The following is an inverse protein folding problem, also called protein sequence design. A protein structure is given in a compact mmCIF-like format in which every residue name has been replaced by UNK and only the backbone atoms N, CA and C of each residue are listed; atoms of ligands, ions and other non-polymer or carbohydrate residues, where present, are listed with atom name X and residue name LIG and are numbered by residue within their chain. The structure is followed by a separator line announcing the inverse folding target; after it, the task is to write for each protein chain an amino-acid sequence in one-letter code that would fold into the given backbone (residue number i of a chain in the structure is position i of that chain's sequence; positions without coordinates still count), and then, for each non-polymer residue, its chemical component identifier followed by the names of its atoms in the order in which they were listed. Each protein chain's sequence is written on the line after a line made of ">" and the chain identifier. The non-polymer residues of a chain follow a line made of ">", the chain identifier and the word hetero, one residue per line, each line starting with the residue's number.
data_IF_376509332623
#
_entry.id   IF_376509332623
#
_cell.length_a   1.000
_cell.length_b   1.000
_cell.length_c   1.000
_cell.angle_alpha   90.00
_cell.angle_beta   90.00
_cell.angle_gamma   90.00
#
_symmetry.space_group_name_H-M   'P 1'
#
loop_
_entity.id
_entity.type
_entity.pdbx_description
1 polymer ?
#
# COMPACT_ATOMS: atom_id res chain seq x y z
N UNK A 1 -56.03 -24.55 18.76
CA UNK A 1 -57.14 -24.47 18.08
C UNK A 1 -57.34 -23.15 17.55
N UNK A 2 -57.64 -23.14 16.10
CA UNK A 2 -57.59 -21.73 15.63
C UNK A 2 -57.16 -20.32 15.94
N UNK A 3 -56.44 -19.82 14.48
CA UNK A 3 -56.70 -19.61 12.97
C UNK A 3 -56.47 -18.41 12.82
N UNK A 4 -55.92 -18.43 11.44
CA UNK A 4 -54.76 -17.21 10.89
C UNK A 4 -56.06 -15.96 10.56
N UNK A 5 -55.77 -14.72 10.03
CA UNK A 5 -56.68 -13.68 9.18
C UNK A 5 -55.71 -12.82 9.33
N UNK A 6 -54.79 -13.18 8.12
CA UNK A 6 -54.26 -11.46 7.40
C UNK A 6 -54.75 -10.60 7.28
N UNK A 7 -53.92 -9.46 7.29
CA UNK A 7 -54.66 -8.11 7.49
C UNK A 7 -56.05 -7.72 5.73
N UNK A 8 -56.91 -8.41 5.93
CA UNK A 8 -58.03 -7.67 5.40
C UNK A 8 -58.53 -5.85 5.55
N UNK A 9 -57.20 -5.15 4.73
CA UNK A 9 -57.96 -4.05 4.92
C UNK A 9 -57.88 -3.51 3.71
N UNK A 10 -58.60 -4.00 2.80
CA UNK A 10 -58.84 -3.29 1.41
C UNK A 10 -59.83 -1.87 1.73
N UNK A 11 -58.77 -0.93 2.06
CA UNK A 11 -59.02 0.13 2.39
C UNK A 11 -59.07 1.35 1.57
N UNK A 12 -60.16 1.94 1.17
CA UNK A 12 -59.62 2.85 -0.06
C UNK A 12 -58.78 3.67 0.31
N UNK A 13 -57.61 4.21 0.09
CA UNK A 13 -56.61 5.63 0.19
C UNK A 13 -57.19 6.76 -0.43
N UNK A 14 -58.30 7.04 0.48
CA UNK A 14 -58.93 8.29 0.43
C UNK A 14 -58.27 9.09 1.28
N UNK A 15 -58.42 10.79 1.03
CA UNK A 15 -57.93 12.37 1.74
C UNK A 15 -57.54 12.09 2.84
N UNK A 16 -57.93 10.80 3.98
CA UNK A 16 -57.96 10.85 5.60
C UNK A 16 -56.58 9.62 5.85
N UNK A 17 -56.11 9.41 4.95
CA UNK A 17 -54.54 8.65 5.50
C UNK A 17 -54.01 9.03 5.97
N UNK A 18 -53.89 9.43 7.47
CA UNK A 18 -52.62 10.18 7.81
C UNK A 18 -50.96 9.37 7.58
N UNK A 19 -50.23 10.81 6.96
CA UNK A 19 -49.26 10.17 6.28
C UNK A 19 -48.51 10.10 7.83
N UNK A 20 -48.22 8.79 8.16
CA UNK A 20 -47.58 8.46 8.91
C UNK A 20 -46.14 8.62 8.75
N UNK A 21 -45.83 9.90 8.94
CA UNK A 21 -44.40 10.69 9.25
C UNK A 21 -43.33 9.71 9.82
N UNK A 22 -43.03 9.41 8.56
CA UNK A 22 -41.76 8.25 9.12
C UNK A 22 -40.99 8.21 9.83
N UNK A 23 -40.97 7.33 10.88
CA UNK A 23 -39.66 7.03 11.40
C UNK A 23 -38.79 7.50 11.18
N UNK A 24 -38.12 8.20 12.35
CA UNK A 24 -37.03 9.66 11.78
C UNK A 24 -36.03 8.10 12.18
N UNK A 25 -34.41 9.07 11.33
CA UNK A 25 -33.34 8.33 10.89
C UNK A 25 -32.26 7.82 12.62
N UNK A 26 -31.92 7.03 13.04
CA UNK A 26 -31.64 6.63 14.02
C UNK A 26 -30.20 6.83 13.84
N UNK A 27 -29.73 8.27 13.88
CA UNK A 27 -28.39 8.23 13.96
C UNK A 27 -27.10 7.76 15.05
N UNK A 28 -27.74 6.75 16.19
CA UNK A 28 -27.58 6.56 17.13
C UNK A 28 -26.75 4.65 16.43
N UNK A 29 -27.18 4.06 15.24
CA UNK A 29 -27.38 2.44 15.00
C UNK A 29 -26.10 2.19 14.15
N UNK A 30 -25.86 3.05 13.45
CA UNK A 30 -24.67 2.70 12.72
C UNK A 30 -23.22 3.62 13.35
N UNK A 31 -23.66 4.02 14.35
CA UNK A 31 -22.07 4.64 15.18
C UNK A 31 -21.84 3.44 15.76
N UNK A 32 -20.41 3.84 15.58
CA UNK A 32 -18.70 2.99 15.48
C UNK A 32 -18.52 2.94 17.62
N UNK A 33 -18.60 2.05 18.46
CA UNK A 33 -17.93 2.43 19.54
C UNK A 33 -17.29 3.64 19.75
N UNK A 34 -17.54 4.40 20.96
CA UNK A 34 -16.69 5.48 20.91
C UNK A 34 -15.61 5.48 22.02
N UNK A 35 -14.69 5.54 22.19
CA UNK A 35 -13.51 5.45 23.52
C UNK A 35 -14.40 6.79 24.73
N UNK A 36 -14.17 7.24 25.52
CA UNK A 36 -13.74 8.07 26.67
C UNK A 36 -13.95 9.32 26.21
N UNK A 37 -12.70 9.42 24.78
CA UNK A 37 -12.30 10.90 24.49
C UNK A 37 -13.16 11.49 23.35
N UNK A 38 -14.23 10.11 23.17
CA UNK A 38 -14.64 10.48 22.62
C UNK A 38 -14.63 10.16 20.47
N UNK A 39 -13.43 9.84 20.61
CA UNK A 39 -12.61 8.66 19.15
C UNK A 39 -12.95 7.44 18.85
N UNK A 40 -13.22 7.19 17.66
CA UNK A 40 -13.83 5.77 17.15
C UNK A 40 -12.85 4.77 17.78
N UNK A 41 -13.49 3.82 18.38
CA UNK A 41 -12.32 2.36 18.71
C UNK A 41 -12.88 1.73 17.55
N UNK A 42 -11.39 1.50 16.40
CA UNK A 42 -11.49 0.73 15.81
C UNK A 42 -10.81 -0.26 16.70
N UNK A 43 -10.78 -1.46 15.30
CA UNK A 43 -10.58 -2.98 15.64
C UNK A 43 -8.63 -3.19 16.18
N UNK A 44 -8.37 -2.27 15.69
CA UNK A 44 -7.05 -2.25 15.97
C UNK A 44 -6.35 -1.46 17.28
N UNK A 45 -7.20 -0.25 18.12
CA UNK A 45 -7.22 0.39 18.99
C UNK A 45 -6.96 -0.35 20.07
N UNK A 46 -6.09 0.01 21.14
CA UNK A 46 -5.91 -0.74 22.41
C UNK A 46 -7.17 -0.64 23.34
N UNK A 47 -8.01 -0.16 23.63
CA UNK A 47 -9.22 -0.48 23.86
C UNK A 47 -10.47 -1.73 23.40
N UNK A 48 -9.85 -1.90 21.97
CA UNK A 48 -11.34 -3.11 21.41
C UNK A 48 -10.95 -4.20 21.90
N UNK A 49 -10.43 -4.69 22.88
CA UNK A 49 -10.09 -6.21 24.07
C UNK A 49 -10.93 -5.99 25.07
N UNK A 50 -11.00 -5.15 25.25
CA UNK A 50 -11.80 -4.73 26.92
C UNK A 50 -13.16 -4.96 27.22
N UNK A 51 -14.25 -4.67 25.93
CA UNK A 51 -15.63 -4.81 26.24
C UNK A 51 -15.81 -6.57 25.80
N UNK A 52 -14.81 -7.65 25.86
CA UNK A 52 -14.99 -9.20 25.59
C UNK A 52 -14.63 -9.20 26.93
N UNK A 53 -14.60 -8.80 28.20
CA UNK A 53 -14.24 -9.07 29.95
C UNK A 53 -14.97 -9.21 30.73
N UNK A 54 -16.44 -9.03 30.22
CA UNK A 54 -17.08 -9.47 31.74
C UNK A 54 -17.90 -10.87 31.33
N UNK A 55 -17.12 -11.17 31.11
CA UNK A 55 -17.87 -12.70 30.92
C UNK A 55 -17.26 -13.94 31.47
N UNK A 56 -16.44 -14.32 32.10
CA UNK A 56 -15.86 -15.70 32.95
C UNK A 56 -17.24 -16.93 33.23
N UNK A 57 -17.15 -17.70 32.12
CA UNK A 57 -16.75 -19.12 32.95
C UNK A 57 -16.32 -19.92 31.73
N UNK A 58 -15.23 -20.71 32.21
CA UNK A 58 -15.09 -21.87 31.52
C UNK A 58 -15.73 -22.79 30.30
N UNK A 59 -13.99 -22.81 29.49
CA UNK A 59 -14.07 -24.03 28.59
C UNK A 59 -12.69 -24.35 28.39
N UNK A 60 -11.93 -25.20 28.61
CA UNK A 60 -10.36 -25.48 28.10
C UNK A 60 -10.83 -26.36 26.77
N UNK A 61 -9.51 -26.43 25.82
CA UNK A 61 -9.55 -27.00 24.72
C UNK A 61 -9.53 -26.43 23.29
N UNK A 62 -8.17 -26.95 22.82
CA UNK A 62 -7.72 -26.33 21.42
C UNK A 62 -8.74 -27.32 20.12
N UNK A 63 -9.20 -26.17 19.27
CA UNK A 63 -8.75 -26.73 17.99
C UNK A 63 -9.17 -25.94 17.01
N UNK A 64 -8.07 -26.35 15.80
CA UNK A 64 -7.89 -25.81 14.87
C UNK A 64 -9.01 -26.35 13.41
N UNK A 65 -10.05 -25.10 13.14
CA UNK A 65 -10.34 -26.43 11.64
C UNK A 65 -11.13 -25.15 10.75
N UNK A 66 -10.01 -25.05 9.75
CA UNK A 66 -10.49 -25.09 8.44
C UNK A 66 -11.76 -25.02 7.94
N UNK A 67 -11.90 -23.86 7.29
CA UNK A 67 -12.57 -23.50 5.68
C UNK A 67 -13.81 -24.21 5.19
N UNK A 68 -14.68 -23.78 4.67
CA UNK A 68 -15.44 -23.24 3.13
C UNK A 68 -16.51 -22.74 3.36
N UNK A 69 -17.00 -21.54 2.32
CA UNK A 69 -17.68 -21.56 1.06
C UNK A 69 -18.01 -20.64 0.43
N UNK A 70 -17.71 -20.79 -0.60
CA UNK A 70 -17.65 -21.27 -2.26
C UNK A 70 -17.41 -20.11 -3.06
N UNK A 71 -17.40 -20.89 -4.47
CA UNK A 71 -18.40 -21.40 -5.19
C UNK A 71 -17.37 -22.75 -5.96
N UNK A 72 -17.81 -24.25 -5.96
CA UNK A 72 -17.69 -25.48 -7.18
C UNK A 72 -16.62 -25.55 -7.43
N UNK A 73 -16.12 -26.82 -7.18
CA UNK A 73 -16.11 -28.11 -7.95
C UNK A 73 -14.44 -28.36 -8.10
N UNK A 74 -14.26 -28.95 -7.06
CA UNK A 74 -13.42 -30.63 -7.47
C UNK A 74 -12.97 -31.23 -6.30
N UNK A 75 -13.60 -32.05 -5.58
CA UNK A 75 -12.92 -32.88 -4.48
C UNK A 75 -11.57 -33.77 -5.35
N UNK A 76 -11.02 -33.91 -3.97
CA UNK A 76 -9.36 -34.23 -3.96
C UNK A 76 -8.78 -34.34 -2.50
N UNK A 77 -8.04 -34.97 -2.33
CA UNK A 77 -7.24 -35.30 -0.83
C UNK A 77 -6.72 -34.11 -0.45
N UNK A 78 -7.41 -33.22 0.63
CA UNK A 78 -6.27 -32.02 1.34
C UNK A 78 -4.94 -33.16 1.67
N UNK A 79 -3.84 -32.60 1.21
CA UNK A 79 -2.52 -32.94 1.44
C UNK A 79 -2.36 -31.74 2.31
N UNK A 80 -2.20 -31.55 3.98
CA UNK A 80 -2.31 -30.93 4.40
C UNK A 80 -0.55 -30.04 4.90
N UNK A 81 -0.45 -29.33 3.63
CA UNK A 81 1.13 -28.50 3.09
C UNK A 81 1.25 -27.91 4.84
N UNK A 82 2.34 -28.20 4.58
CA UNK A 82 2.67 -27.51 6.09
C UNK A 82 2.97 -25.45 5.95
N UNK A 83 3.06 -25.17 6.79
CA UNK A 83 2.82 -23.31 6.91
C UNK A 83 4.11 -22.95 5.59
N UNK A 84 4.85 -23.69 5.39
CA UNK A 84 6.35 -23.43 4.76
C UNK A 84 6.63 -23.67 3.85
N UNK A 85 5.82 -25.11 3.25
CA UNK A 85 5.11 -25.52 1.41
C UNK A 85 4.49 -25.18 1.26
N UNK A 86 3.45 -24.27 1.94
CA UNK A 86 2.32 -23.32 1.16
C UNK A 86 2.89 -22.03 1.28
N UNK A 87 4.07 -21.24 1.71
CA UNK A 87 4.65 -20.35 1.30
C UNK A 87 5.38 -20.60 0.42
N UNK A 88 5.94 -21.67 0.19
CA UNK A 88 6.89 -21.54 -1.22
C UNK A 88 6.30 -22.16 -2.39
N UNK A 89 4.69 -23.23 -1.98
CA UNK A 89 3.79 -22.67 -3.47
C UNK A 89 3.10 -21.34 -3.55
N UNK A 90 3.06 -20.68 -2.75
CA UNK A 90 2.75 -19.33 -3.27
C UNK A 90 3.76 -18.45 -3.99
N UNK A 91 5.04 -18.62 -3.34
CA UNK A 91 6.14 -17.54 -4.16
C UNK A 91 6.49 -18.47 -5.68
N UNK A 92 6.54 -19.99 -5.40
CA UNK A 92 6.69 -20.59 -6.86
C UNK A 92 5.54 -19.80 -7.79
N UNK A 93 4.18 -19.87 -7.32
CA UNK A 93 3.43 -19.84 -8.15
C UNK A 93 3.11 -18.18 -8.49
N UNK A 94 4.06 -17.26 -8.01
CA UNK A 94 4.75 -15.65 -8.42
C UNK A 94 5.55 -15.81 -9.07
N UNK A 95 6.50 -16.59 -9.01
CA UNK A 95 7.46 -16.49 -9.60
C UNK A 95 7.51 -17.40 -10.90
N UNK A 96 6.26 -17.83 -11.24
CA UNK A 96 5.98 -18.60 -12.50
C UNK A 96 5.15 -17.78 -13.38
N UNK A 97 4.03 -17.04 -12.50
CA UNK A 97 3.21 -15.94 -13.20
C UNK A 97 4.33 -15.05 -14.20
N UNK A 98 5.55 -14.55 -13.42
CA UNK A 98 6.38 -13.05 -13.76
C UNK A 98 7.33 -14.24 -14.66
N UNK A 99 7.40 -15.19 -14.79
CA UNK A 99 8.48 -15.95 -15.84
C UNK A 99 7.01 -15.92 -16.98
N UNK A 100 6.01 -16.32 -16.61
CA UNK A 100 5.12 -16.13 -18.13
C UNK A 100 4.30 -14.95 -18.83
N UNK A 101 4.87 -13.79 -17.44
CA UNK A 101 4.85 -12.45 -18.47
C UNK A 101 6.47 -12.19 -18.98
N UNK A 102 7.50 -12.62 -18.50
CA UNK A 102 8.42 -12.36 -19.09
C UNK A 102 8.73 -13.03 -20.39
N UNK A 103 8.10 -14.29 -20.48
CA UNK A 103 8.23 -15.38 -21.64
C UNK A 103 7.36 -14.68 -22.50
N UNK A 104 6.11 -14.31 -22.52
CA UNK A 104 4.79 -13.36 -23.22
C UNK A 104 6.00 -12.11 -23.53
N UNK A 105 7.02 -12.51 -24.28
CA UNK A 105 7.56 -11.82 -24.69
C UNK A 105 6.72 -10.66 -25.93
N UNK A 106 7.25 -9.33 -25.60
CA UNK A 106 6.48 -8.28 -26.26
C UNK A 106 6.73 -8.31 -27.85
N UNK A 107 5.71 -9.01 -28.69
CA UNK A 107 6.12 -8.29 -29.75
C UNK A 107 5.86 -7.00 -30.45
N UNK A 108 7.28 -6.37 -31.36
CA UNK A 108 7.36 -5.33 -32.12
C UNK A 108 6.17 -4.91 -32.35
N UNK A 109 5.32 -3.90 -31.71
CA UNK A 109 4.36 -3.20 -31.89
C UNK A 109 2.92 -3.03 -31.18
N UNK A 110 3.31 -4.25 -29.88
CA UNK A 110 2.57 -3.48 -28.55
C UNK A 110 3.74 -2.72 -27.25
N UNK A 111 3.39 -1.37 -28.17
CA UNK A 111 4.42 -0.87 -26.31
C UNK A 111 3.39 -1.32 -25.62
N UNK A 112 4.60 -1.79 -23.80
CA UNK A 112 3.94 -2.00 -23.02
C UNK A 112 2.87 -0.80 -22.66
N UNK A 113 1.82 -1.03 -22.12
CA UNK A 113 0.86 0.01 -21.80
C UNK A 113 1.79 1.22 -20.96
N UNK A 114 1.47 2.26 -21.70
CA UNK A 114 2.54 3.09 -20.84
C UNK A 114 1.17 3.93 -20.52
N UNK A 115 1.16 3.55 -19.43
CA UNK A 115 -0.52 3.65 -18.61
C UNK A 115 -0.15 3.34 -17.07
N UNK A 116 0.88 3.02 -16.34
CA UNK A 116 1.03 2.80 -15.21
C UNK A 116 0.80 4.00 -14.17
N UNK A 117 -0.39 4.27 -14.37
CA UNK A 117 -1.40 4.48 -13.35
C UNK A 117 -2.95 4.37 -13.39
N UNK A 118 -3.77 4.19 -12.67
CA UNK A 118 -5.23 3.87 -12.72
C UNK A 118 -5.81 2.39 -13.49
N UNK A 119 -5.75 1.43 -11.99
CA UNK A 119 -6.67 0.75 -12.81
C UNK A 119 -7.27 0.48 -10.83
N UNK A 120 -8.20 1.43 -11.22
CA UNK A 120 -9.04 1.70 -9.97
C UNK A 120 -10.51 0.59 -11.17
N UNK A 121 -10.35 -1.06 -10.65
CA UNK A 121 -11.63 -1.82 -10.72
C UNK A 121 -12.37 -1.64 -10.20
N UNK A 122 -13.60 -1.14 -11.00
CA UNK A 122 -15.01 -1.88 -11.44
C UNK A 122 -15.82 -1.62 -9.68
N UNK A 123 -16.18 -0.76 -8.88
CA UNK A 123 -17.28 -0.91 -7.92
C UNK A 123 -18.56 -0.20 -9.09
N UNK A 124 -18.94 -1.14 -10.13
CA UNK A 124 -20.16 -0.65 -10.83
C UNK A 124 -21.44 -1.09 -9.98
N UNK A 125 -21.24 -1.11 -8.48
CA UNK A 125 -22.35 0.10 -8.03
C UNK A 125 -23.24 0.94 -8.44
N UNK A 126 -24.93 0.80 -8.82
CA UNK A 126 -25.17 2.44 -9.19
C UNK A 126 -25.31 2.96 -8.34
N UNK A 127 -24.13 4.13 -8.08
CA UNK A 127 -23.87 4.76 -7.11
C UNK A 127 -24.96 5.92 -8.23
N UNK A 128 -25.55 6.83 -7.15
CA UNK A 128 -26.06 7.93 -7.96
C UNK A 128 -25.10 8.87 -8.96
N UNK A 129 -25.72 8.81 -10.08
CA UNK A 129 -24.83 9.43 -11.02
C UNK A 129 -24.35 10.87 -10.24
N UNK A 130 -23.45 11.49 -9.86
CA UNK A 130 -22.42 12.55 -9.85
C UNK A 130 -22.93 13.26 -11.44
N UNK A 131 -23.52 14.87 -11.17
CA UNK A 131 -23.80 15.37 -12.67
C UNK A 131 -22.75 16.01 -13.01
N UNK A 132 -21.22 15.85 -12.43
CA UNK A 132 -20.23 16.68 -12.99
C UNK A 132 -19.03 15.48 -13.43
N UNK A 133 -19.71 14.61 -12.75
CA UNK A 133 -18.52 13.10 -13.62
C UNK A 133 -19.42 12.39 -14.73
N UNK A 134 -20.61 13.50 -14.97
CA UNK A 134 -20.94 12.84 -16.38
C UNK A 134 -19.75 12.67 -17.52
N UNK A 135 -20.26 11.64 -18.56
CA UNK A 135 -19.36 11.67 -19.79
C UNK A 135 -19.76 13.29 -20.45
N UNK A 136 -21.12 13.63 -20.46
CA UNK A 136 -21.47 14.93 -20.93
C UNK A 136 -20.65 15.76 -20.48
N UNK A 137 -20.45 15.92 -19.32
CA UNK A 137 -19.47 17.13 -18.71
C UNK A 137 -18.08 16.70 -18.97
N UNK A 138 -17.66 16.21 -19.10
CA UNK A 138 -16.07 15.53 -19.88
C UNK A 138 -16.26 16.10 -21.70
N UNK A 139 -17.12 16.17 -22.24
CA UNK A 139 -17.50 15.81 -23.49
C UNK A 139 -17.56 17.89 -23.87
N UNK A 140 -18.17 18.41 -22.92
CA UNK A 140 -17.95 19.96 -23.04
C UNK A 140 -16.65 20.38 -22.67
N UNK A 141 -15.64 20.18 -21.97
CA UNK A 141 -14.13 20.57 -21.50
C UNK A 141 -13.23 19.79 -22.38
N UNK A 142 -13.94 19.25 -23.81
CA UNK A 142 -13.32 18.47 -24.69
C UNK A 142 -13.49 18.90 -25.90
N UNK A 143 -14.25 19.92 -25.89
CA UNK A 143 -14.58 20.93 -27.29
C UNK A 143 -13.53 22.10 -27.44
N UNK A 144 -12.35 22.00 -28.40
CA UNK A 144 -11.36 22.46 -28.39
C UNK A 144 -12.08 23.92 -29.18
N UNK A 145 -11.65 25.30 -28.67
CA UNK A 145 -12.18 26.32 -29.46
C UNK A 145 -10.77 26.52 -30.31
N UNK A 146 -11.78 25.64 -31.76
CA UNK A 146 -11.06 25.79 -32.97
C UNK A 146 -11.09 27.60 -33.19
N UNK A 147 -9.85 28.11 -33.69
CA UNK A 147 -10.14 29.26 -34.55
C UNK A 147 -9.97 28.83 -36.39
N UNK A 148 -11.10 29.30 -36.41
CA UNK A 148 -11.57 29.52 -37.85
C UNK A 148 -10.07 29.89 -38.88
N UNK A 149 -9.31 28.75 -39.97
CA UNK A 149 -8.67 29.20 -40.89
C UNK A 149 -9.94 30.44 -42.06
N UNK A 150 -9.07 31.39 -42.37
CA UNK A 150 -9.57 32.04 -43.56
C UNK A 150 -8.31 33.41 -43.56
N UNK A 151 -7.99 33.65 -44.72
CA UNK A 151 -7.04 34.60 -45.18
C UNK A 151 -5.10 35.22 -44.90
N UNK A 152 -4.81 34.27 -45.74
CA UNK A 152 -3.25 34.98 -45.99
C UNK A 152 -3.60 36.52 -46.01
N UNK A 153 -2.39 37.57 -46.14
CA UNK A 153 -2.21 38.81 -45.68
C UNK A 153 -2.71 39.48 -45.07
N UNK A 154 -1.86 39.83 -43.81
CA UNK A 154 -1.77 41.25 -43.66
C UNK A 154 -0.75 40.93 -42.01
N UNK A 155 0.53 40.91 -42.38
CA UNK A 155 1.77 40.60 -41.13
C UNK A 155 2.33 42.25 -40.85
N UNK A 156 2.40 43.17 -41.72
CA UNK A 156 2.98 44.44 -41.64
C UNK A 156 2.08 45.44 -40.66
N UNK A 157 1.21 45.27 -40.72
CA UNK A 157 -0.19 46.18 -40.33
C UNK A 157 -0.03 45.65 -38.63
N UNK A 158 -0.11 44.62 -38.39
CA UNK A 158 -0.24 43.99 -36.54
C UNK A 158 0.60 44.12 -36.38
N UNK A 159 2.48 43.62 -37.10
CA UNK A 159 3.78 44.70 -36.51
C UNK A 159 4.30 45.17 -36.12
N UNK A 160 3.24 46.45 -36.50
CA UNK A 160 3.21 48.18 -36.57
C UNK A 160 2.76 48.20 -34.38
N UNK A 161 1.73 47.60 -34.53
CA UNK A 161 1.03 47.55 -32.87
C UNK A 161 1.57 46.92 -32.17
N UNK A 162 2.18 45.82 -32.48
CA UNK A 162 2.92 44.95 -31.41
C UNK A 162 4.39 45.33 -31.11
N UNK A 163 4.59 46.04 -31.92
CA UNK A 163 5.92 47.19 -31.63
C UNK A 163 5.89 48.23 -30.74
N UNK A 164 4.63 48.48 -30.88
CA UNK A 164 4.23 49.91 -30.20
C UNK A 164 3.62 49.39 -28.58
N UNK A 165 3.32 48.20 -28.67
CA UNK A 165 2.66 47.71 -27.52
C UNK A 165 4.04 47.12 -26.67
N UNK A 166 5.46 47.07 -27.45
CA UNK A 166 6.32 46.50 -27.14
C UNK A 166 7.53 47.94 -26.25
N UNK A 167 7.15 48.57 -27.52
CA UNK A 167 7.98 50.01 -26.75
C UNK A 167 7.62 51.00 -25.72
N UNK A 168 5.87 50.87 -25.77
CA UNK A 168 5.50 51.64 -24.82
C UNK A 168 5.41 51.17 -23.68
N UNK A 169 5.91 49.70 -23.64
CA UNK A 169 5.91 49.24 -22.12
C UNK A 169 6.83 49.67 -21.24
N UNK A 170 6.78 50.85 -21.22
CA UNK A 170 6.93 51.09 -19.64
C UNK A 170 7.13 50.17 -18.57
N UNK A 171 7.95 50.13 -17.91
CA UNK A 171 8.23 48.60 -17.04
C UNK A 171 6.78 48.77 -16.50
N UNK A 172 6.08 47.17 -16.74
CA UNK A 172 4.52 46.55 -16.59
C UNK A 172 4.11 47.29 -15.24
N UNK A 173 2.49 47.43 -14.99
CA UNK A 173 1.58 48.35 -13.92
C UNK A 173 2.47 47.54 -13.14
N UNK A 174 2.83 48.84 -11.53
CA UNK A 174 3.39 48.28 -10.59
C UNK A 174 2.99 46.93 -9.90
N UNK A 175 1.81 46.60 -10.06
CA UNK A 175 1.00 45.22 -9.43
C UNK A 175 1.79 44.09 -10.73
N UNK A 176 2.23 44.18 -11.67
CA UNK A 176 3.10 43.23 -12.66
C UNK A 176 4.11 43.36 -12.40
N UNK A 177 4.90 43.99 -11.93
CA UNK A 177 6.60 43.97 -11.38
C UNK A 177 6.19 43.73 -9.81
N UNK A 178 5.48 44.07 -8.91
CA UNK A 178 5.22 43.45 -7.77
C UNK A 178 4.83 41.63 -8.09
N UNK A 179 4.05 41.25 -8.64
CA UNK A 179 3.90 39.95 -8.81
C UNK A 179 5.44 39.29 -9.57
N UNK A 180 6.02 39.99 -10.25
CA UNK A 180 7.35 39.36 -11.22
C UNK A 180 8.59 39.21 -9.73
N UNK A 181 8.40 40.04 -8.91
CA UNK A 181 8.88 40.45 -7.60
C UNK A 181 9.22 39.14 -7.02
N UNK A 182 7.81 39.05 -6.51
CA UNK A 182 6.98 37.94 -5.88
C UNK A 182 7.54 36.65 -6.31
N UNK A 183 6.87 36.64 -7.63
CA UNK A 183 8.00 35.23 -8.15
C UNK A 183 9.15 34.91 -7.97
N UNK A 184 9.95 36.05 -8.14
CA UNK A 184 11.40 35.57 -8.34
C UNK A 184 11.92 35.44 -6.83
N UNK A 185 10.88 35.87 -5.75
CA UNK A 185 11.77 35.51 -4.45
C UNK A 185 10.92 34.00 -4.15
N UNK A 186 9.73 33.47 -4.73
CA UNK A 186 9.30 32.24 -4.20
C UNK A 186 10.53 31.13 -4.92
N UNK A 187 10.66 31.50 -6.26
CA UNK A 187 11.72 31.00 -7.08
C UNK A 187 13.12 30.56 -6.15
N UNK A 188 13.89 31.86 -5.55
CA UNK A 188 14.74 31.95 -4.66
C UNK A 188 14.96 30.92 -3.67
N UNK A 189 13.40 31.28 -2.54
CA UNK A 189 12.71 30.20 -1.62
C UNK A 189 13.47 28.89 -1.94
N UNK A 190 12.24 28.61 -3.20
CA UNK A 190 12.87 27.26 -3.71
C UNK A 190 14.16 26.62 -3.65
N UNK A 191 14.84 27.19 -4.37
CA UNK A 191 15.70 27.16 -4.76
C UNK A 191 16.96 26.67 -3.30
N UNK A 192 16.74 27.53 -2.55
CA UNK A 192 17.43 27.70 -1.25
C UNK A 192 16.77 25.96 -0.49
N UNK A 193 15.41 26.50 -0.56
CA UNK A 193 14.74 25.46 0.10
C UNK A 193 15.63 23.80 -0.19
N UNK A 194 15.26 23.54 -1.45
CA UNK A 194 15.75 22.24 -3.12
C UNK A 194 17.84 22.43 -2.33
N UNK A 195 18.55 23.52 -2.39
CA UNK A 195 19.90 23.70 -1.83
C UNK A 195 19.95 23.10 -0.25
N UNK A 196 18.54 23.03 0.93
CA UNK A 196 19.00 22.59 2.20
C UNK A 196 19.31 23.76 3.10
N UNK A 197 19.54 25.19 2.47
CA UNK A 197 19.80 26.29 3.46
C UNK A 197 18.55 26.86 4.12
N UNK A 198 17.15 26.50 4.03
CA UNK A 198 16.44 27.24 4.45
C UNK A 198 16.68 25.73 6.08
N UNK A 199 15.70 26.48 6.96
CA UNK A 199 15.82 25.96 8.26
C UNK A 199 14.95 24.51 8.20
N UNK A 200 13.87 24.63 7.23
CA UNK A 200 13.17 23.50 7.57
C UNK A 200 13.79 22.45 6.92
N UNK A 201 14.38 22.71 5.71
CA UNK A 201 15.19 21.59 4.94
C UNK A 201 16.60 21.40 5.54
N UNK A 202 17.13 21.94 6.56
CA UNK A 202 18.21 21.83 7.59
C UNK A 202 17.56 20.40 8.30
N UNK A 203 16.78 20.84 8.67
CA UNK A 203 15.48 20.32 9.89
C UNK A 203 15.35 19.19 9.66
N UNK A 204 14.94 18.48 8.30
CA UNK A 204 14.51 17.73 7.22
C UNK A 204 16.01 16.81 7.19
N UNK A 205 17.22 17.21 6.67
CA UNK A 205 18.14 16.80 6.68
C UNK A 205 18.97 16.49 8.05
N UNK A 206 18.44 17.16 8.89
CA UNK A 206 19.19 16.18 10.29
C UNK A 206 18.12 15.09 10.84
N UNK A 207 16.99 15.39 10.80
CA UNK A 207 15.99 14.31 11.39
C UNK A 207 16.87 12.91 10.03
N UNK A 208 16.90 12.92 8.69
CA UNK A 208 17.31 11.81 7.98
C UNK A 208 18.63 11.93 7.93
N UNK A 209 19.84 12.21 8.96
CA UNK A 209 21.05 11.98 9.04
C UNK A 209 20.87 11.25 10.64
N UNK A 210 19.89 11.44 11.66
CA UNK A 210 19.63 10.66 12.68
C UNK A 210 19.23 9.09 12.27
N UNK A 211 18.34 8.92 11.25
CA UNK A 211 18.39 7.66 11.02
C UNK A 211 19.04 6.80 10.23
N UNK A 212 20.24 7.91 9.49
CA UNK A 212 20.64 7.15 9.33
C UNK A 212 22.17 6.33 9.69
N UNK A 213 22.28 7.91 11.31
CA UNK A 213 23.11 6.94 11.99
C UNK A 213 22.83 5.77 12.88
N UNK A 214 21.34 5.95 12.97
CA UNK A 214 20.54 4.77 13.78
C UNK A 214 20.71 3.46 12.92
N UNK A 215 20.27 3.79 11.96
CA UNK A 215 20.47 2.27 11.00
C UNK A 215 22.15 1.52 10.77
N UNK A 216 22.52 2.68 10.97
CA UNK A 216 24.50 2.46 11.06
C UNK A 216 24.35 1.51 12.40
N UNK A 217 24.45 2.01 13.48
CA UNK A 217 24.73 1.47 14.38
C UNK A 217 23.72 0.54 15.02
N UNK A 218 22.95 0.49 14.36
CA UNK A 218 22.19 -1.07 14.37
C UNK A 218 22.85 -1.84 13.46
N UNK A 219 22.68 -1.81 12.46
CA UNK A 219 23.69 -2.64 11.23
C UNK A 219 25.22 -3.24 11.56
N UNK A 220 25.76 -2.05 12.36
CA UNK A 220 26.88 -1.69 13.08
C UNK A 220 26.69 -3.06 14.29
N UNK A 221 25.79 -2.89 14.72
CA UNK A 221 25.86 -3.65 15.97
C UNK A 221 25.28 -5.42 15.99
N UNK A 222 24.56 -5.50 14.92
CA UNK A 222 24.00 -7.19 14.31
C UNK A 222 25.73 -7.54 13.81
N UNK A 223 26.40 -6.85 12.75
CA UNK A 223 27.58 -7.08 12.36
C UNK A 223 28.68 -7.89 13.28
N UNK A 224 28.64 -7.12 14.70
CA UNK A 224 29.28 -7.33 15.58
C UNK A 224 28.73 -8.52 16.50
N UNK A 225 27.80 -8.74 16.72
CA UNK A 225 27.14 -9.80 17.38
C UNK A 225 27.32 -11.31 15.87
N UNK A 226 27.24 -10.80 15.10
CA UNK A 226 27.11 -11.76 14.22
C UNK A 226 28.45 -12.76 13.96
N UNK A 227 30.02 -11.55 13.97
CA UNK A 227 31.18 -12.16 13.93
C UNK A 227 31.10 -12.51 15.45
N UNK A 228 31.24 -12.02 16.55
CA UNK A 228 30.83 -12.89 17.94
C UNK A 228 30.28 -14.25 18.00
N UNK A 229 28.90 -14.46 16.99
CA UNK A 229 28.52 -15.70 17.11
C UNK A 229 29.44 -16.70 16.16
N UNK A 230 29.76 -16.10 15.21
CA UNK A 230 30.78 -16.86 14.07
C UNK A 230 32.29 -17.04 14.85
N UNK A 231 32.17 -16.09 15.60
CA UNK A 231 33.76 -16.80 16.02
C UNK A 231 33.52 -18.01 17.20
N UNK A 232 32.60 -17.55 18.16
CA UNK A 232 31.98 -18.46 18.88
C UNK A 232 31.78 -20.07 18.27
N UNK A 233 31.29 -19.87 17.09
CA UNK A 233 30.70 -21.39 15.97
C UNK A 233 32.13 -22.28 15.84
N UNK A 234 33.14 -20.91 15.73
CA UNK A 234 34.13 -21.54 15.21
C UNK A 234 35.16 -22.06 16.31
N UNK A 235 35.10 -21.66 17.17
CA UNK A 235 35.61 -22.06 18.49
C UNK A 235 34.92 -23.32 19.04
N UNK A 236 34.00 -23.55 18.99
CA UNK A 236 32.80 -24.54 19.67
C UNK A 236 33.55 -26.06 18.24
N UNK A 237 33.44 -25.03 16.59
CA UNK A 237 33.61 -26.19 16.12
C UNK A 237 34.97 -26.91 15.85
N UNK A 238 36.14 -26.04 16.04
CA UNK A 238 37.30 -26.68 16.43
C UNK A 238 37.51 -27.63 17.58
N UNK A 239 36.53 -26.83 19.06
CA UNK A 239 37.01 -28.02 20.07
C UNK A 239 35.88 -29.32 19.66
N UNK A 240 35.16 -29.39 18.67
CA UNK A 240 34.46 -30.45 18.32
C UNK A 240 35.17 -31.21 17.80
N UNK A 241 35.74 -30.65 16.66
CA UNK A 241 36.74 -31.56 15.83
C UNK A 241 38.22 -31.56 16.33
N UNK A 242 38.88 -31.34 17.63
CA UNK A 242 39.83 -31.72 18.12
C UNK A 242 39.36 -32.92 18.80
N UNK A 243 38.32 -32.77 19.87
CA UNK A 243 37.26 -34.11 20.73
C UNK A 243 37.45 -35.42 19.63
N UNK A 244 36.81 -34.63 18.48
CA UNK A 244 36.33 -35.99 17.58
C UNK A 244 37.56 -36.63 17.13
N UNK A 245 38.93 -35.99 17.11
CA UNK A 245 40.10 -36.25 15.97
C UNK A 245 40.66 -37.19 17.26
N UNK A 246 40.66 -36.70 18.86
CA UNK A 246 41.09 -37.60 19.65
C UNK A 246 40.03 -38.94 19.77
N UNK A 247 38.83 -39.01 19.84
CA UNK A 247 38.12 -40.07 19.70
C UNK A 247 38.64 -41.31 18.91
N UNK A 248 38.71 -40.85 17.35
CA UNK A 248 39.33 -41.20 15.75
C UNK A 248 40.73 -42.28 16.12
N UNK A 249 41.55 -40.89 17.02
CA UNK A 249 42.93 -41.54 17.62
C UNK A 249 42.73 -42.89 18.13
N UNK A 250 42.16 -42.49 19.16
CA UNK A 250 41.98 -43.66 20.76
C UNK A 250 40.71 -44.74 19.82
N UNK A 251 40.08 -44.80 18.92
CA UNK A 251 39.36 -45.72 18.26
C UNK A 251 40.37 -46.39 17.59
N UNK A 252 41.61 -45.98 16.70
CA UNK A 252 42.23 -46.85 15.84
C UNK A 252 43.29 -47.50 16.59
N UNK A 253 43.58 -47.42 17.73
CA UNK A 253 44.14 -48.03 18.52
C UNK A 253 45.51 -48.50 18.24
N UNK A 254 46.87 -48.57 19.17
CA UNK A 254 48.02 -48.75 18.92
C UNK A 254 48.20 -50.41 18.17
N UNK A 255 48.63 -50.34 17.04
CA UNK A 255 48.91 -51.39 15.68
C UNK A 255 49.71 -52.12 16.63
N UNK A 256 49.23 -53.23 17.26
CA UNK A 256 50.26 -54.10 17.26
C UNK A 256 51.50 -54.96 16.26
N UNK A 257 52.31 -53.94 16.56
CA UNK A 257 53.55 -54.26 15.86
C UNK A 257 53.48 -56.40 15.98
N UNK A 258 53.01 -57.45 14.86
CA UNK A 258 52.76 -58.14 14.67
C UNK A 258 54.38 -58.49 14.45
N UNK A 259 55.05 -58.94 15.73
CA UNK A 259 56.32 -59.50 15.86
C UNK A 259 56.64 -60.59 14.92
N UNK A 260 57.03 -60.52 13.78
CA UNK A 260 57.49 -61.72 13.25
C UNK A 260 58.15 -62.81 14.26
N UNK A 261 57.69 -63.80 13.94
CA UNK A 261 57.96 -65.30 14.69
C UNK A 261 59.03 -65.56 13.08
N UNK A 262 60.28 -65.46 13.82
CA UNK A 262 61.62 -66.20 13.25
C UNK A 262 61.77 -67.65 14.21
N UNK A 263 61.10 -68.57 13.27
CA UNK A 263 61.87 -69.81 13.62
C UNK A 263 60.89 -70.67 12.76
#
# INVERSE_FOLDING_TARGET
>A
MAGGTGPAGRGRGGKFKKYTRGGGHHFSRDLRPLDADGNEVGMWSSGAKKNDSESEEESEEEESSEDEAGPSGSKGPKVELTREELKAQKKARKEAAIARAKAAAVQVGDLPPSGSEEESEDDDAPMPANPNHSKAARKQTQKPVAPKAAAESDDEATAGVKKLSIADSAPGNRKEREAAAAAAAKERYQKLHEAGKTDQAKADLARLKLIREKREQEAARKQAEKEEREAQEKLKREQFEAKEAKRREAALGPQKKAKSSKK
#
